data_IF_180062508605
#
_entry.id   IF_180062508605
#
_cell.length_a   1.000
_cell.length_b   1.000
_cell.length_c   1.000
_cell.angle_alpha   90.00
_cell.angle_beta   90.00
_cell.angle_gamma   90.00
#
_symmetry.space_group_name_H-M   'P 1'
#
loop_
_entity.id
_entity.type
_entity.pdbx_description
1 polymer ?
#
# COMPACT_ATOMS: atom_id res chain seq x y z
N UNK A 1 8.50 10.28 -2.77
CA UNK A 1 9.59 10.50 -2.16
C UNK A 1 10.69 9.94 -2.15
N UNK A 2 12.03 10.15 -2.69
CA UNK A 2 13.26 9.73 -2.58
C UNK A 2 13.58 9.55 -1.10
N UNK A 3 14.66 8.29 -0.71
CA UNK A 3 15.27 7.86 0.48
C UNK A 3 16.25 9.29 0.94
N UNK A 4 16.92 9.87 0.46
CA UNK A 4 17.61 10.83 0.46
C UNK A 4 16.88 12.29 0.92
N UNK A 5 15.85 12.19 0.20
CA UNK A 5 14.87 13.56 0.88
C UNK A 5 14.03 12.81 2.29
N UNK A 6 13.92 11.33 2.13
CA UNK A 6 13.19 10.84 3.49
C UNK A 6 14.38 11.40 4.68
N UNK A 7 15.20 11.21 4.41
CA UNK A 7 17.04 11.21 5.03
C UNK A 7 16.64 12.56 5.98
N UNK A 8 16.44 13.50 4.87
CA UNK A 8 17.09 14.56 5.07
C UNK A 8 15.83 15.53 6.12
N UNK A 9 14.51 14.45 5.71
CA UNK A 9 13.25 15.34 6.63
C UNK A 9 13.31 14.57 7.86
N UNK A 10 13.95 13.54 8.44
CA UNK A 10 14.11 12.48 9.29
C UNK A 10 15.18 13.76 10.49
N UNK A 11 16.85 13.92 9.98
CA UNK A 11 17.53 15.03 10.64
C UNK A 11 16.81 15.91 10.97
N UNK A 12 16.12 17.18 9.92
CA UNK A 12 15.42 18.38 10.32
C UNK A 12 14.59 18.23 11.25
N UNK A 13 13.76 16.95 11.59
CA UNK A 13 13.00 16.80 12.83
C UNK A 13 13.64 17.01 14.03
N UNK A 14 14.72 16.09 13.68
CA UNK A 14 16.07 15.61 15.05
C UNK A 14 16.62 16.65 15.27
N UNK A 15 16.93 17.99 14.62
CA UNK A 15 17.87 19.07 14.51
C UNK A 15 16.86 20.61 14.11
N UNK A 16 15.84 20.57 14.55
CA UNK A 16 14.76 21.47 14.27
C UNK A 16 15.13 23.00 14.25
N UNK A 17 16.22 23.39 15.26
CA UNK A 17 16.47 24.57 15.94
C UNK A 17 18.24 25.02 14.82
N UNK A 18 18.89 24.51 13.86
CA UNK A 18 19.68 25.08 13.13
C UNK A 18 18.84 25.47 12.15
N UNK A 19 18.66 27.33 12.13
CA UNK A 19 18.27 28.11 11.52
C UNK A 19 18.90 28.38 11.00
N UNK A 20 20.20 27.97 10.62
CA UNK A 20 21.07 28.58 9.19
C UNK A 20 21.16 27.38 7.87
N UNK A 21 20.08 27.95 7.23
CA UNK A 21 20.83 27.33 5.80
C UNK A 21 20.74 26.22 5.29
N UNK A 22 20.75 25.29 4.38
CA UNK A 22 21.29 24.49 3.28
C UNK A 22 22.02 23.09 3.59
N UNK A 23 22.77 23.84 4.43
CA UNK A 23 23.98 22.95 4.74
C UNK A 23 23.95 22.26 6.01
N UNK A 24 22.79 21.22 6.67
CA UNK A 24 22.93 20.32 7.87
C UNK A 24 24.69 19.44 7.42
N UNK A 25 25.90 20.42 7.80
CA UNK A 25 27.14 19.97 8.16
C UNK A 25 26.91 18.64 8.68
N UNK A 26 27.43 17.11 8.69
CA UNK A 26 27.27 15.94 9.63
C UNK A 26 28.39 16.22 9.69
N UNK A 27 28.70 16.67 10.94
CA UNK A 27 30.06 16.96 11.66
C UNK A 27 29.98 15.94 12.92
N UNK A 28 29.36 15.95 13.34
CA UNK A 28 29.28 15.36 14.78
C UNK A 28 29.01 14.13 14.99
N UNK A 29 30.02 13.28 15.53
CA UNK A 29 29.52 11.20 15.53
C UNK A 29 28.69 10.55 15.46
N UNK A 30 27.47 11.55 16.71
CA UNK A 30 26.50 11.09 16.65
C UNK A 30 25.28 10.84 15.50
N UNK A 31 25.69 11.69 14.36
CA UNK A 31 24.98 11.84 12.98
C UNK A 31 25.16 10.37 12.23
N UNK A 32 26.46 10.12 12.22
CA UNK A 32 26.85 9.05 11.33
C UNK A 32 25.40 7.18 11.92
N UNK A 33 25.58 7.26 13.17
CA UNK A 33 25.07 6.39 14.11
C UNK A 33 23.23 6.42 13.89
N UNK A 34 23.06 7.69 13.70
CA UNK A 34 21.19 8.06 13.20
C UNK A 34 21.07 7.99 11.89
N UNK A 35 22.23 8.02 11.09
CA UNK A 35 21.79 7.48 9.57
C UNK A 35 21.92 6.30 9.57
N UNK A 36 22.89 5.38 9.73
CA UNK A 36 22.93 3.71 10.03
C UNK A 36 21.42 3.32 10.53
N UNK A 37 20.67 3.97 11.62
CA UNK A 37 19.53 3.29 11.97
C UNK A 37 18.12 3.81 10.83
N UNK A 38 18.95 4.71 10.42
CA UNK A 38 17.20 5.20 9.67
C UNK A 38 16.81 3.57 8.96
N UNK A 39 17.32 3.31 8.08
CA UNK A 39 16.77 2.08 7.34
C UNK A 39 15.72 0.97 8.09
N UNK A 40 16.66 0.35 8.99
CA UNK A 40 15.50 -0.94 9.98
C UNK A 40 14.49 -0.15 10.77
N UNK A 41 14.22 1.62 10.92
CA UNK A 41 13.79 1.76 11.71
C UNK A 41 12.72 2.33 10.67
N UNK A 42 12.73 2.86 9.53
CA UNK A 42 11.81 2.94 8.30
C UNK A 42 11.12 1.80 7.49
N UNK A 43 11.80 0.68 7.75
CA UNK A 43 11.05 -0.60 7.44
C UNK A 43 10.08 -1.08 8.67
N UNK A 44 10.02 -0.73 9.80
CA UNK A 44 9.74 -0.83 11.19
C UNK A 44 8.29 0.02 11.20
N UNK A 45 8.24 0.89 10.51
CA UNK A 45 7.25 1.93 10.24
C UNK A 45 6.60 1.55 9.21
N UNK A 46 6.76 1.67 7.87
CA UNK A 46 6.52 0.69 7.00
C UNK A 46 5.69 -0.27 7.45
N UNK A 47 6.10 -1.65 7.84
CA UNK A 47 5.58 -2.83 8.17
C UNK A 47 4.36 -2.16 9.26
N UNK A 48 4.42 -1.31 10.37
CA UNK A 48 3.22 -1.41 11.13
C UNK A 48 2.06 -0.44 10.52
N UNK A 49 2.67 0.77 9.72
CA UNK A 49 1.54 1.07 8.84
C UNK A 49 0.34 0.64 7.80
N UNK A 50 1.17 -0.73 7.54
CA UNK A 50 0.72 -1.04 6.92
C UNK A 50 -0.05 -2.38 7.60
N UNK A 51 0.52 -2.58 8.10
CA UNK A 51 -0.84 -3.75 9.19
C UNK A 51 -2.10 -3.30 9.90
N UNK A 52 -1.90 -2.12 10.05
CA UNK A 52 -3.30 -0.57 10.23
C UNK A 52 -3.95 0.00 9.34
N UNK A 53 -3.52 -0.24 8.30
CA UNK A 53 -4.11 0.31 6.96
C UNK A 53 -4.69 -0.48 6.09
N UNK A 54 -3.76 -1.50 6.25
CA UNK A 54 -4.29 -2.54 5.11
C UNK A 54 -4.40 -1.38 3.48
N UNK A 55 -3.47 -1.35 3.14
CA UNK A 55 -2.86 -0.57 1.88
C UNK A 55 -3.06 -1.64 0.77
N UNK A 56 -4.26 -1.20 0.04
CA UNK A 56 -4.64 -1.62 -1.15
C UNK A 56 -4.33 -1.09 -2.51
N UNK A 57 -4.11 -1.69 -3.68
CA UNK A 57 -3.68 -1.63 -5.05
C UNK A 57 -4.45 -2.28 -5.81
N UNK A 58 -4.71 -1.84 -7.20
CA UNK A 58 -5.55 -2.57 -8.18
C UNK A 58 -4.44 -2.45 -9.86
N UNK A 59 -4.64 -3.52 -10.45
CA UNK A 59 -3.76 -3.80 -11.41
C UNK A 59 -4.98 -4.32 -12.54
N UNK A 60 -4.80 -3.96 -14.31
CA UNK A 60 -5.38 -4.69 -14.87
C UNK A 60 -5.12 -6.21 -15.18
N UNK A 61 -6.11 -7.13 -15.46
CA UNK A 61 -5.36 -8.26 -15.27
C UNK A 61 -4.68 -8.72 -16.57
N UNK A 62 -4.84 -7.87 -17.73
CA UNK A 62 -3.92 -7.71 -19.01
C UNK A 62 -2.38 -7.24 -19.04
N UNK A 63 -2.17 -6.54 -17.76
CA UNK A 63 -1.01 -6.14 -17.21
C UNK A 63 -0.12 -7.16 -16.82
N UNK A 64 -0.82 -8.05 -16.28
CA UNK A 64 -0.22 -8.92 -15.33
C UNK A 64 0.78 -10.13 -16.35
N UNK A 65 2.00 -10.71 -16.33
CA UNK A 65 2.42 -12.21 -16.93
C UNK A 65 1.69 -12.99 -16.99
N UNK A 66 1.21 -13.78 -17.97
CA UNK A 66 0.18 -14.98 -18.19
C UNK A 66 1.04 -15.75 -19.11
N UNK A 67 0.53 -17.14 -18.69
CA UNK A 67 0.99 -18.48 -19.50
C UNK A 67 -0.77 -19.00 -19.77
N UNK A 68 -0.67 -19.68 -21.37
CA UNK A 68 -1.69 -20.92 -20.74
C UNK A 68 -1.53 -21.83 -20.36
N UNK A 69 -2.73 -22.30 -19.48
CA UNK A 69 -2.88 -23.67 -19.17
C UNK A 69 -3.21 -24.67 -19.62
N UNK A 70 -4.46 -24.47 -20.28
CA UNK A 70 -4.86 -25.42 -21.22
C UNK A 70 -5.85 -24.25 -22.24
N UNK A 71 -7.02 -25.07 -23.48
CA UNK A 71 -8.05 -24.57 -24.18
C UNK A 71 -8.58 -23.48 -23.52
N UNK A 72 -8.77 -23.66 -22.36
CA UNK A 72 -10.27 -22.82 -21.32
C UNK A 72 -9.26 -21.95 -20.92
N UNK A 73 -8.45 -22.04 -20.18
CA UNK A 73 -8.50 -21.23 -19.08
C UNK A 73 -6.14 -20.64 -19.25
N UNK A 74 -6.17 -19.99 -18.47
CA UNK A 74 -5.17 -18.74 -18.65
C UNK A 74 -4.26 -18.71 -17.20
N UNK A 75 -3.11 -18.71 -16.75
CA UNK A 75 -2.62 -18.80 -15.74
C UNK A 75 -2.27 -17.54 -15.43
N UNK A 76 -2.38 -16.09 -14.31
CA UNK A 76 -1.87 -14.83 -14.15
C UNK A 76 -0.78 -14.90 -13.18
N UNK A 77 0.58 -14.61 -13.20
CA UNK A 77 1.35 -14.52 -12.18
C UNK A 77 0.77 -13.06 -11.72
N UNK A 78 0.38 -13.17 -9.98
CA UNK A 78 -0.08 -12.43 -8.94
C UNK A 78 1.41 -11.04 -9.17
N UNK A 79 1.06 -10.11 -8.56
CA UNK A 79 2.04 -9.06 -8.14
C UNK A 79 3.59 -9.22 -6.99
N UNK A 80 4.47 -9.17 -7.20
CA UNK A 80 5.25 -9.56 -6.58
C UNK A 80 4.75 -9.20 -5.22
N UNK A 81 4.17 -7.94 -4.51
CA UNK A 81 3.56 -7.39 -3.34
C UNK A 81 2.33 -7.55 -3.18
N UNK A 82 1.58 -8.26 -4.07
CA UNK A 82 -0.14 -9.00 -3.48
C UNK A 82 0.69 -9.26 -1.77
N UNK A 83 0.07 -9.28 -0.87
CA UNK A 83 0.03 -9.84 0.10
C UNK A 83 -1.28 -10.82 0.15
N UNK A 84 -2.75 -10.17 -0.23
CA UNK A 84 -3.78 -11.18 -0.34
C UNK A 84 -5.01 -10.34 -1.51
N UNK A 85 -5.48 -11.17 -2.61
CA UNK A 85 -6.62 -10.70 -2.94
C UNK A 85 -7.60 -10.38 -2.71
N UNK A 86 -8.22 -8.96 -2.69
CA UNK A 86 -10.10 -9.03 -2.97
C UNK A 86 -10.47 -9.92 -3.12
N UNK A 87 -11.71 -10.12 -3.10
CA UNK A 87 -12.75 -11.66 -3.06
C UNK A 87 -13.29 -10.64 -4.17
N UNK A 88 -13.54 -11.40 -5.74
CA UNK A 88 -13.71 -10.81 -6.71
C UNK A 88 -13.29 -10.25 -7.67
N UNK A 89 -12.47 -10.66 -8.71
CA UNK A 89 -12.20 -9.61 -9.67
C UNK A 89 -13.37 -8.88 -10.38
N UNK A 90 -12.62 -7.42 -10.63
CA UNK A 90 -13.69 -6.61 -11.35
C UNK A 90 -14.10 -6.45 -12.66
N UNK A 91 -15.15 -6.59 -13.23
CA UNK A 91 -15.40 -6.33 -14.68
C UNK A 91 -16.13 -5.05 -14.73
N UNK A 92 -15.67 -4.23 -15.23
CA UNK A 92 -16.83 -2.96 -15.43
C UNK A 92 -17.89 -3.18 -17.06
N UNK A 93 -18.75 -3.00 -16.40
CA UNK A 93 -19.72 -2.95 -18.00
C UNK A 93 -20.37 -1.91 -18.22
N UNK A 94 -20.64 -1.95 -18.87
CA UNK A 94 -21.69 -0.56 -19.98
C UNK A 94 -20.45 0.91 -20.59
N UNK A 95 -21.24 1.87 -20.65
CA UNK A 95 -21.57 3.04 -20.95
C UNK A 95 -20.24 3.39 -20.42
N UNK A 96 -19.10 4.34 -20.60
CA UNK A 96 -18.60 4.93 -19.82
C UNK A 96 -18.98 6.28 -18.12
N UNK A 97 -20.22 6.50 -18.31
CA UNK A 97 -21.03 7.21 -17.67
C UNK A 97 -22.22 6.32 -16.80
N UNK A 98 -22.06 5.00 -17.28
CA UNK A 98 -23.00 3.67 -16.80
C UNK A 98 -22.25 3.04 -16.23
N UNK A 99 -20.84 3.25 -16.20
CA UNK A 99 -19.91 1.82 -15.46
C UNK A 99 -20.57 0.55 -14.03
N UNK A 100 -21.20 -0.28 -14.77
CA UNK A 100 -21.29 -0.81 -13.58
C UNK A 100 -20.51 -2.28 -12.92
N UNK A 101 -19.89 -2.23 -11.79
CA UNK A 101 -18.76 -3.29 -11.26
C UNK A 101 -19.52 -4.08 -11.03
N UNK A 102 -18.77 -5.42 -11.63
CA UNK A 102 -19.43 -6.82 -11.71
C UNK A 102 -18.47 -7.25 -10.79
N UNK A 103 -18.32 -8.10 -9.65
CA UNK A 103 -17.63 -9.18 -9.38
C UNK A 103 -17.46 -10.26 -9.89
N UNK A 104 -16.57 -10.78 -10.38
CA UNK A 104 -16.60 -12.05 -10.92
C UNK A 104 -15.31 -13.06 -10.17
N UNK A 105 -16.30 -13.81 -9.51
CA UNK A 105 -15.93 -14.71 -8.50
C UNK A 105 -15.27 -16.28 -9.57
N UNK A 106 -15.68 -16.73 -10.32
CA UNK A 106 -14.82 -17.47 -11.19
C UNK A 106 -13.44 -17.98 -11.56
N UNK A 107 -12.67 -17.60 -10.82
CA UNK A 107 -11.80 -17.65 -10.46
C UNK A 107 -10.76 -18.75 -9.65
N UNK A 108 -9.96 -19.17 -9.63
CA UNK A 108 -9.29 -20.07 -8.49
C UNK A 108 -7.24 -19.55 -8.64
N UNK A 109 -6.85 -19.62 -6.80
CA UNK A 109 -5.84 -19.52 -6.55
C UNK A 109 -5.15 -20.55 -6.67
N UNK A 110 -3.68 -20.52 -7.90
CA UNK A 110 -3.03 -21.73 -8.15
C UNK A 110 -1.87 -21.71 -7.12
N UNK A 111 -1.37 -22.82 -6.53
CA UNK A 111 0.26 -22.63 -6.34
C UNK A 111 0.41 -21.31 -5.08
N UNK A 112 -0.29 -20.72 -4.82
CA UNK A 112 -0.37 -19.49 -3.87
C UNK A 112 -0.27 -18.16 -4.69
N UNK A 113 0.44 -17.90 -5.45
CA UNK A 113 1.05 -16.82 -5.99
C UNK A 113 0.30 -16.31 -7.85
N UNK A 114 -0.28 -17.31 -7.97
CA UNK A 114 -1.00 -17.41 -9.41
C UNK A 114 -2.68 -17.53 -9.20
N UNK A 115 -3.29 -16.96 -10.48
CA UNK A 115 -4.59 -16.95 -10.45
C UNK A 115 -5.16 -17.21 -12.04
N UNK A 116 -5.68 -18.56 -11.50
CA UNK A 116 -5.99 -19.45 -12.44
C UNK A 116 -7.66 -18.68 -13.25
N UNK A 117 -7.66 -18.09 -14.28
CA UNK A 117 -9.09 -17.66 -14.59
C UNK A 117 -9.36 -18.28 -16.18
N UNK A 118 -10.64 -18.33 -16.40
CA UNK A 118 -10.97 -18.96 -18.03
C UNK A 118 -10.37 -17.78 -18.99
N UNK A 119 -10.24 -18.09 -20.26
CA UNK A 119 -10.32 -17.42 -21.64
C UNK A 119 -11.06 -16.42 -22.22
N UNK A 120 -10.89 -15.49 -22.24
CA UNK A 120 -12.05 -14.36 -22.59
C UNK A 120 -12.20 -13.00 -21.59
N UNK A 121 -12.01 -12.90 -20.54
CA UNK A 121 -12.09 -12.00 -19.78
C UNK A 121 -11.75 -10.94 -20.17
N UNK A 122 -12.57 -10.04 -20.01
CA UNK A 122 -12.26 -8.47 -20.37
C UNK A 122 -10.87 -8.16 -20.41
N UNK A 123 -10.43 -7.22 -21.26
CA UNK A 123 -8.49 -6.38 -20.98
C UNK A 123 -9.13 -5.44 -19.76
N UNK A 124 -10.40 -4.82 -19.64
CA UNK A 124 -10.51 -4.07 -18.71
C UNK A 124 -11.04 -4.48 -17.00
N UNK A 125 -10.50 -5.98 -17.17
CA UNK A 125 -10.69 -6.69 -15.68
C UNK A 125 -9.85 -6.01 -14.91
N UNK A 126 -10.41 -6.25 -13.72
CA UNK A 126 -9.21 -5.65 -12.58
C UNK A 126 -9.09 -6.34 -11.63
N UNK A 127 -8.01 -6.73 -11.38
CA UNK A 127 -7.82 -7.49 -9.70
C UNK A 127 -7.22 -6.00 -8.57
N UNK A 128 -8.03 -6.18 -7.51
CA UNK A 128 -7.71 -5.48 -6.39
C UNK A 128 -7.08 -6.20 -5.42
N UNK A 129 -6.13 -6.26 -4.46
CA UNK A 129 -5.05 -6.77 -3.75
C UNK A 129 -4.89 -5.97 -2.62
N UNK A 130 -4.54 -6.61 -1.39
CA UNK A 130 -3.51 -6.20 -0.18
C UNK A 130 -2.24 -6.10 -0.96
N UNK A 131 -1.38 -4.82 -0.49
CA UNK A 131 -0.24 -4.51 -0.47
C UNK A 131 0.62 -5.39 0.55
N UNK A 132 1.73 -5.48 0.27
CA UNK A 132 2.56 -6.14 1.60
C UNK A 132 3.79 -5.10 1.22
N UNK A 133 4.37 -4.51 2.25
CA UNK A 133 5.42 -3.88 2.45
C UNK A 133 6.53 -4.35 1.83
N UNK A 134 7.27 -3.52 0.58
CA UNK A 134 8.63 -3.76 0.30
C UNK A 134 9.73 -3.42 1.36
N UNK A 135 10.25 -4.75 1.08
CA UNK A 135 11.40 -4.70 2.04
C UNK A 135 12.47 -3.73 1.64
N UNK A 136 12.93 -2.43 2.12
CA UNK A 136 13.83 -1.52 1.86
C UNK A 136 15.47 -2.83 1.38
N UNK A 137 16.25 -2.01 0.54
CA UNK A 137 17.62 -2.38 0.02
C UNK A 137 18.28 -2.12 1.64
N UNK A 138 19.67 -3.42 1.87
CA UNK A 138 20.25 -3.18 3.17
C UNK A 138 20.99 -1.86 3.52
N UNK A 139 21.75 -1.39 1.73
CA UNK A 139 21.55 0.27 2.07
C UNK A 139 21.22 0.75 0.84
N UNK A 140 20.34 1.32 1.25
CA UNK A 140 19.76 2.11 -0.35
C UNK A 140 20.03 3.45 -0.26
N UNK A 141 20.38 3.23 -2.25
CA UNK A 141 20.92 4.61 -2.08
C UNK A 141 19.92 5.98 -2.12
N UNK A 142 20.84 7.42 -2.46
CA UNK A 142 19.83 8.27 -1.88
C UNK A 142 18.44 8.58 -3.35
N UNK A 143 18.98 7.93 -4.35
CA UNK A 143 17.91 7.98 -5.11
C UNK A 143 17.00 7.06 -4.82
N UNK A 144 17.06 6.00 -4.25
CA UNK A 144 15.88 5.02 -4.49
C UNK A 144 14.64 5.41 -4.00
N UNK A 145 13.68 5.07 -4.71
CA UNK A 145 11.91 6.20 -4.30
C UNK A 145 11.08 5.11 -3.73
N UNK A 146 10.99 5.77 -2.60
CA UNK A 146 9.80 5.07 -1.30
C UNK A 146 8.53 4.92 -2.05
N UNK A 147 7.89 3.41 -2.22
CA UNK A 147 6.91 2.89 -3.28
C UNK A 147 5.59 3.19 -2.18
N UNK A 148 5.69 4.15 -1.32
CA UNK A 148 4.73 4.20 -0.53
C UNK A 148 3.61 5.48 -1.00
N UNK A 149 2.29 5.42 -0.82
CA UNK A 149 1.47 6.68 -1.16
C UNK A 149 1.91 7.98 0.01
N UNK A 150 1.92 8.72 -0.88
CA UNK A 150 2.68 10.09 -0.61
C UNK A 150 2.11 10.85 1.00
N UNK A 151 1.15 10.45 1.06
CA UNK A 151 0.69 10.64 2.45
C UNK A 151 1.52 10.09 3.67
N UNK A 152 1.94 8.29 3.68
CA UNK A 152 2.71 7.71 4.47
C UNK A 152 4.31 8.32 4.40
N UNK A 153 4.49 8.58 3.04
CA UNK A 153 6.04 8.95 2.91
C UNK A 153 5.96 10.40 4.32
N UNK A 154 4.93 10.88 3.99
CA UNK A 154 4.70 12.40 4.66
C UNK A 154 5.46 12.19 6.64
N UNK A 155 4.64 11.21 7.05
CA UNK A 155 4.41 10.59 8.42
C UNK A 155 5.56 10.01 9.01
N UNK A 156 6.12 9.00 8.16
CA UNK A 156 6.93 8.10 8.45
C UNK A 156 8.18 8.56 9.10
N UNK A 157 8.58 9.94 8.71
CA UNK A 157 9.45 10.63 9.34
C UNK A 157 9.78 11.42 10.88
N UNK A 158 8.00 11.60 11.42
CA UNK A 158 8.20 12.04 12.50
C UNK A 158 8.33 10.34 13.32
N UNK A 159 7.69 9.23 13.41
CA UNK A 159 8.11 8.00 13.95
C UNK A 159 9.69 7.86 13.96
N UNK A 160 10.42 7.90 12.83
CA UNK A 160 12.43 7.26 12.63
C UNK A 160 12.39 8.24 13.54
N UNK A 161 12.38 9.74 13.79
CA UNK A 161 13.27 10.82 14.32
C UNK A 161 13.01 10.52 15.70
N UNK A 162 11.88 9.90 15.84
CA UNK A 162 11.24 9.80 17.56
C UNK A 162 12.46 8.83 18.39
N UNK A 163 12.11 7.94 17.26
CA UNK A 163 12.54 6.51 18.14
C UNK A 163 14.42 6.58 17.87
N UNK A 164 15.04 7.94 17.09
CA UNK A 164 16.31 7.87 16.87
C UNK A 164 16.88 8.86 18.45
N UNK A 165 16.37 9.67 18.61
CA UNK A 165 15.68 10.71 20.00
C UNK A 165 15.69 9.92 21.19
N UNK A 166 15.07 8.93 21.11
CA UNK A 166 14.22 8.01 22.47
C UNK A 166 15.07 7.34 23.74
N UNK A 167 16.31 7.97 23.47
CA UNK A 167 17.40 7.47 24.71
C UNK A 167 18.15 8.86 25.28
N UNK A 168 18.01 9.79 23.77
CA UNK A 168 19.01 11.07 24.08
C UNK A 168 18.09 11.92 25.06
N UNK A 169 16.78 12.08 24.67
CA UNK A 169 15.92 13.46 24.47
C UNK A 169 14.18 12.59 24.75
N UNK A 170 14.18 12.28 25.71
CA UNK A 170 12.36 11.46 26.13
C UNK A 170 11.49 12.70 25.86
N UNK A 171 11.61 14.01 26.15
CA UNK A 171 10.58 14.49 25.82
C UNK A 171 10.15 14.54 24.48
N UNK A 172 11.40 15.09 23.59
CA UNK A 172 11.40 15.17 21.75
C UNK A 172 10.57 14.14 21.67
N UNK A 173 11.62 12.75 22.19
CA UNK A 173 10.86 11.18 21.76
C UNK A 173 9.05 11.15 21.45
N UNK A 174 8.65 12.04 23.03
CA UNK A 174 7.09 11.64 22.82
C UNK A 174 6.00 12.92 22.04
N UNK A 175 7.02 14.31 21.91
CA UNK A 175 6.32 15.06 21.31
C UNK A 175 6.08 14.45 19.69
N UNK A 176 7.65 13.63 19.09
CA UNK A 176 7.34 13.66 18.11
C UNK A 176 6.97 12.25 17.36
N UNK A 177 6.64 11.45 18.32
CA UNK A 177 5.75 10.37 18.69
C UNK A 177 4.27 10.44 18.69
N UNK A 178 3.80 11.26 19.43
CA UNK A 178 2.51 11.62 19.04
C UNK A 178 2.27 12.47 18.06
N UNK A 179 2.64 13.58 17.52
CA UNK A 179 2.74 13.94 16.55
C UNK A 179 2.44 12.80 15.07
N UNK A 180 3.31 11.64 15.20
CA UNK A 180 3.36 10.47 13.82
C UNK A 180 1.54 9.83 14.78
N UNK A 181 1.11 9.56 15.91
CA UNK A 181 0.03 8.90 16.04
C UNK A 181 -1.41 10.10 15.22
N UNK A 182 -1.20 11.10 16.10
CA UNK A 182 -1.93 12.46 15.59
C UNK A 182 -2.38 12.37 14.41
N UNK A 183 -1.30 11.84 13.29
CA UNK A 183 -1.00 12.03 11.79
C UNK A 183 -1.77 10.80 11.41
N UNK A 184 -1.08 9.84 11.56
CA UNK A 184 -1.76 8.56 11.55
C UNK A 184 -3.76 8.12 11.75
N UNK A 185 -3.79 9.02 12.66
CA UNK A 185 -5.16 8.58 13.14
C UNK A 185 -6.37 9.63 12.00
N UNK A 186 -5.20 11.12 11.48
CA UNK A 186 -6.22 11.40 9.87
C UNK A 186 -6.30 10.59 9.00
N UNK A 187 -4.95 10.08 8.15
CA UNK A 187 -5.09 8.77 7.18
C UNK A 187 -6.90 8.62 7.51
N UNK A 188 -7.37 8.98 6.27
CA UNK A 188 -8.69 8.32 5.56
C UNK A 188 -8.40 6.74 6.09
N UNK A 189 -9.32 6.16 6.90
CA UNK A 189 -9.60 5.02 6.90
C UNK A 189 -9.75 4.75 5.27
N UNK A 190 -8.58 3.04 4.86
CA UNK A 190 -9.45 2.85 3.59
C UNK A 190 -10.43 2.70 3.61
N UNK A 191 -11.92 2.93 2.66
CA UNK A 191 -12.87 2.52 2.78
C UNK A 191 -12.86 0.82 3.34
N UNK A 192 -13.63 0.36 4.10
CA UNK A 192 -13.65 -0.60 4.02
C UNK A 192 -14.99 -0.52 3.35
N UNK A 193 -14.70 -1.09 1.73
CA UNK A 193 -16.09 -1.65 1.04
C UNK A 193 -17.10 -2.65 2.03
N UNK A 194 -17.82 -2.12 2.63
CA UNK A 194 -18.66 -2.83 2.96
C UNK A 194 -19.06 -3.42 1.66
N UNK A 195 -18.87 -5.25 1.92
CA UNK A 195 -19.03 -5.74 0.72
C UNK A 195 -20.82 -5.71 1.19
N UNK A 196 -21.49 -4.82 -0.27
CA UNK A 196 -22.67 -5.06 -0.65
C UNK A 196 -22.50 -6.28 -1.23
N UNK A 197 -22.93 -7.00 -0.02
CA UNK A 197 -23.39 -8.60 -0.67
C UNK A 197 -24.47 -8.40 -1.48
N UNK A 198 -24.45 -8.49 -2.52
CA UNK A 198 -25.28 -8.35 -3.51
C UNK A 198 -26.21 -9.70 -2.63
N UNK A 199 -26.98 -8.98 -2.16
CA UNK A 199 -28.28 -9.74 -1.31
C UNK A 199 -28.53 -10.91 -2.96
N UNK A 200 -28.08 -11.70 -2.66
CA UNK A 200 -28.88 -12.95 -4.16
C UNK A 200 -30.04 -13.13 -3.58
N UNK A 201 -30.72 -11.99 -4.70
CA UNK A 201 -32.41 -12.39 -4.06
C UNK A 201 -32.51 -13.82 -4.31
N UNK A 202 -32.78 -14.15 -2.63
CA UNK A 202 -33.50 -15.51 -2.48
C UNK A 202 -34.64 -15.60 -3.25
N UNK A 203 -35.12 -14.62 -3.54
CA UNK A 203 -36.78 -14.81 -4.13
C UNK A 203 -36.69 -14.48 -5.78
N UNK A 204 -35.22 -14.22 -6.54
CA UNK A 204 -35.08 -14.06 -7.88
C UNK A 204 -35.93 -14.97 -8.93
N UNK A 205 -36.76 -15.47 -8.10
CA UNK A 205 -37.66 -16.31 -8.91
C UNK A 205 -39.44 -15.39 -8.94
N UNK A 206 -39.34 -14.23 -8.39
CA UNK A 206 -40.91 -13.56 -8.78
C UNK A 206 -40.87 -12.70 -9.94
N UNK A 207 -39.67 -12.28 -10.22
CA UNK A 207 -39.87 -11.67 -12.01
C UNK A 207 -40.26 -11.80 -12.78
N UNK A 208 -40.81 -12.92 -13.01
CA UNK A 208 -41.19 -13.47 -14.44
C UNK A 208 -42.83 -13.21 -14.07
N UNK A 209 -43.40 -12.57 -13.58
CA UNK A 209 -44.99 -12.36 -13.49
C UNK A 209 -44.71 -11.05 -15.17
N UNK A 210 -45.39 -11.96 -16.15
CA UNK A 210 -46.38 -11.44 -16.81
C UNK A 210 -47.39 -11.36 -16.54
N UNK A 211 -48.05 -9.77 -16.14
CA UNK A 211 -49.12 -9.40 -16.09
C UNK A 211 -50.18 -8.49 -16.93
N UNK A 212 -50.60 -8.82 -18.02
CA UNK A 212 -51.47 -8.18 -18.83
C UNK A 212 -51.36 -6.72 -19.56
#
# INVERSE_FOLDING_TARGET
MTYGQFKKRVLQLIFSYSIAGDNIELTYNNQEDYVTMIPPLLDSVQSYIYQIRKIEDSILLKDLDCEELDDNNMLYHLPDDCMQMKPGLIIPRGKSWQRVMHRYSGYRLYGGNKLLCPKGLPDSTILEYRKRVTPLPENPPDTYVLRNPDEINDIMPFYVAAFLVMYDDPFRYSALYNEFETRLQRLAPTPEYTEVNEIDDVYGGFNTGVWW
#
